data_IF_664685872979
#
_entry.id   IF_664685872979
#
_cell.length_a   1.000
_cell.length_b   1.000
_cell.length_c   1.000
_cell.angle_alpha   90.00
_cell.angle_beta   90.00
_cell.angle_gamma   90.00
#
_symmetry.space_group_name_H-M   'P 1'
#
loop_
_entity.id
_entity.type
_entity.pdbx_description
1 polymer ?
#
# COMPACT_ATOMS: atom_id res chain seq x y z
N UNK A 1 -2.42 -38.59 -45.25
CA UNK A 1 -1.17 -39.32 -45.28
C UNK A 1 -0.70 -37.55 -45.65
N UNK A 2 0.23 -37.03 -45.10
CA UNK A 2 0.98 -35.69 -45.36
C UNK A 2 1.55 -35.30 -43.89
N UNK A 3 3.28 -36.14 -43.74
CA UNK A 3 4.22 -36.39 -42.93
C UNK A 3 4.90 -34.51 -43.16
N UNK A 4 4.32 -33.75 -42.54
CA UNK A 4 5.62 -32.06 -42.20
C UNK A 4 5.94 -32.00 -40.55
N UNK A 5 7.52 -32.29 -41.11
CA UNK A 5 8.18 -32.44 -39.97
C UNK A 5 8.76 -31.55 -39.12
N UNK A 6 9.33 -31.12 -38.04
CA UNK A 6 9.77 -30.69 -36.79
C UNK A 6 11.17 -29.79 -37.34
N UNK A 7 11.06 -28.78 -36.68
CA UNK A 7 12.03 -27.57 -36.70
C UNK A 7 12.32 -27.55 -35.35
N UNK A 8 13.12 -27.93 -34.36
CA UNK A 8 13.47 -27.26 -33.16
C UNK A 8 14.47 -26.11 -33.34
N UNK A 9 13.99 -25.34 -32.81
CA UNK A 9 15.32 -23.92 -32.37
C UNK A 9 15.42 -23.54 -30.95
N UNK A 10 16.31 -24.07 -30.49
CA UNK A 10 17.25 -24.22 -29.25
C UNK A 10 18.06 -22.79 -29.79
N UNK A 11 17.64 -21.72 -29.22
CA UNK A 11 18.01 -20.09 -29.21
C UNK A 11 19.17 -19.99 -27.54
N UNK A 12 20.52 -19.62 -27.43
CA UNK A 12 21.22 -19.85 -26.22
C UNK A 12 20.71 -18.88 -25.04
N UNK A 13 20.91 -18.98 -23.94
CA UNK A 13 21.15 -18.46 -22.68
C UNK A 13 22.29 -17.16 -22.71
N UNK A 14 22.25 -16.04 -22.53
CA UNK A 14 23.48 -15.88 -22.37
C UNK A 14 23.88 -15.73 -20.91
N UNK A 15 25.20 -16.00 -20.35
CA UNK A 15 25.66 -16.04 -18.95
C UNK A 15 26.19 -14.94 -18.79
N UNK A 16 26.47 -14.45 -17.60
CA UNK A 16 26.79 -12.86 -16.67
C UNK A 16 27.82 -13.09 -16.38
N UNK A 17 28.62 -12.09 -16.73
CA UNK A 17 30.15 -12.43 -16.02
C UNK A 17 30.76 -12.01 -14.28
N UNK A 18 31.59 -13.41 -13.87
CA UNK A 18 31.74 -12.87 -12.47
C UNK A 18 32.79 -12.02 -12.46
N UNK A 19 32.89 -10.86 -11.03
CA UNK A 19 33.44 -10.20 -10.43
C UNK A 19 34.76 -10.63 -10.02
N UNK A 20 35.75 -9.81 -10.54
CA UNK A 20 36.95 -10.15 -9.53
C UNK A 20 37.24 -8.04 -9.08
N UNK A 21 37.79 -8.59 -7.95
CA UNK A 21 38.84 -7.62 -7.15
C UNK A 21 38.73 -6.50 -6.89
N UNK A 22 39.18 -5.98 -5.98
CA UNK A 22 40.25 -4.87 -5.47
C UNK A 22 40.05 -3.15 -5.95
N UNK A 23 40.51 -2.64 -5.11
CA UNK A 23 40.99 -2.55 -3.92
C UNK A 23 40.41 -1.66 -2.66
N UNK A 24 41.10 -1.81 -1.64
CA UNK A 24 41.36 -0.94 -0.80
C UNK A 24 42.01 -0.02 -0.71
N UNK A 25 41.86 1.48 -0.38
CA UNK A 25 43.04 2.46 0.38
C UNK A 25 42.73 2.91 1.23
N UNK A 26 43.61 2.42 2.01
CA UNK A 26 43.26 3.31 3.70
C UNK A 26 44.72 4.70 4.09
N UNK A 27 44.16 5.26 5.40
CA UNK A 27 45.07 6.83 5.73
C UNK A 27 44.61 7.79 5.09
N UNK A 28 44.07 8.96 5.68
CA UNK A 28 45.25 9.76 6.42
C UNK A 28 44.50 10.18 7.51
N UNK A 29 45.33 10.61 8.41
CA UNK A 29 44.17 11.13 9.95
C UNK A 29 44.98 12.67 9.80
N UNK A 30 44.96 13.79 10.75
CA UNK A 30 45.24 14.98 11.20
C UNK A 30 44.99 16.11 10.11
N UNK A 31 44.85 17.57 11.08
CA UNK A 31 44.81 18.25 12.41
C UNK A 31 44.43 19.46 11.75
N UNK A 32 43.93 19.88 12.73
CA UNK A 32 43.87 21.83 13.04
C UNK A 32 45.09 22.55 12.46
N UNK A 33 44.46 23.88 12.69
CA UNK A 33 45.00 24.14 14.23
C UNK A 33 43.71 25.64 13.91
N UNK A 34 43.87 25.88 14.97
CA UNK A 34 43.13 27.21 16.11
C UNK A 34 44.15 28.48 15.47
N UNK A 35 43.33 29.69 15.40
CA UNK A 35 43.48 30.83 15.55
C UNK A 35 42.53 32.28 16.02
N UNK A 36 43.21 32.43 17.37
CA UNK A 36 42.52 33.67 18.04
C UNK A 36 42.55 35.02 17.16
N UNK A 37 41.31 35.60 17.56
CA UNK A 37 41.58 37.45 17.26
C UNK A 37 39.97 37.40 18.16
N UNK A 38 39.71 38.10 19.53
CA UNK A 38 40.16 39.30 20.13
C UNK A 38 39.34 40.33 20.08
N UNK A 39 38.82 40.69 20.86
CA UNK A 39 37.92 41.96 21.24
C UNK A 39 38.61 43.25 20.97
N UNK A 40 37.37 44.41 20.36
CA UNK A 40 36.93 45.32 21.56
C UNK A 40 36.72 46.21 20.42
N UNK A 41 35.31 47.02 20.50
CA UNK A 41 34.76 48.43 21.00
C UNK A 41 34.07 48.91 21.90
N UNK A 42 34.19 50.03 23.35
CA UNK A 42 32.55 50.36 23.95
C UNK A 42 32.26 51.65 23.09
N UNK A 43 31.23 52.15 23.52
CA UNK A 43 31.18 53.62 24.16
C UNK A 43 29.78 53.75 24.21
N UNK A 44 28.83 53.98 25.11
CA UNK A 44 28.45 55.19 25.97
C UNK A 44 27.39 56.08 25.56
N UNK A 45 26.43 55.94 26.18
CA UNK A 45 25.40 57.28 26.79
C UNK A 45 24.41 57.94 25.95
N UNK A 46 23.44 58.11 25.89
CA UNK A 46 22.41 58.75 26.85
C UNK A 46 20.78 59.06 26.86
N UNK A 47 20.46 58.97 28.21
CA UNK A 47 18.68 59.72 27.89
C UNK A 47 18.81 61.46 27.93
N UNK A 48 18.04 61.40 27.28
CA UNK A 48 17.26 62.69 27.55
C UNK A 48 15.61 62.52 27.34
N UNK A 49 14.82 62.81 28.10
CA UNK A 49 13.38 63.43 27.76
C UNK A 49 13.44 64.34 27.66
N UNK A 50 12.11 64.55 26.82
CA UNK A 50 11.09 66.04 26.27
C UNK A 50 10.48 65.71 26.45
N UNK A 51 9.60 66.48 27.32
CA UNK A 51 7.86 66.90 26.85
C UNK A 51 7.75 67.77 25.41
N UNK A 52 6.76 67.75 24.82
CA UNK A 52 5.56 68.27 23.98
C UNK A 52 4.63 68.01 23.74
N UNK A 53 3.34 68.92 24.39
CA UNK A 53 1.82 69.25 24.13
C UNK A 53 2.04 69.03 23.26
N UNK A 54 0.04 68.81 23.08
CA UNK A 54 -0.88 68.93 22.30
C UNK A 54 -0.50 70.18 20.68
N UNK A 55 -1.59 69.20 20.20
CA UNK A 55 -1.47 69.85 18.55
C UNK A 55 -2.50 68.80 17.78
N UNK A 56 -3.70 69.56 18.14
CA UNK A 56 -4.93 69.15 17.97
C UNK A 56 -4.94 69.52 16.17
N UNK A 57 -5.51 68.59 15.19
CA UNK A 57 -5.89 68.87 13.77
C UNK A 57 -6.65 67.61 13.58
N UNK A 58 -8.13 67.32 13.49
CA UNK A 58 -8.21 66.57 12.35
C UNK A 58 -7.98 67.02 11.70
N UNK A 59 -7.65 65.67 10.34
CA UNK A 59 -7.49 65.38 8.94
C UNK A 59 -8.21 63.71 9.02
N UNK A 60 -9.50 63.92 8.37
CA UNK A 60 -10.07 62.70 7.78
C UNK A 60 -9.72 61.98 7.14
N UNK A 61 -8.35 61.13 7.63
CA UNK A 61 -8.09 59.92 6.87
C UNK A 61 -9.01 58.41 7.10
N UNK A 62 -10.13 59.13 6.00
CA UNK A 62 -10.72 57.71 5.57
C UNK A 62 -10.04 56.36 4.93
N UNK A 63 -9.39 56.05 6.15
CA UNK A 63 -8.66 54.28 5.84
C UNK A 63 -10.23 53.12 6.45
N UNK A 64 -10.35 52.80 4.77
CA UNK A 64 -11.15 51.63 4.81
C UNK A 64 -10.56 50.49 5.24
N UNK A 65 -10.81 49.98 6.27
CA UNK A 65 -10.47 48.76 7.19
C UNK A 65 -10.70 48.15 6.06
N UNK A 66 -11.25 46.76 4.82
CA UNK A 66 -12.16 46.02 4.33
C UNK A 66 -11.19 45.74 3.68
N UNK A 67 -9.79 46.14 2.50
CA UNK A 67 -9.31 45.39 1.47
C UNK A 67 -7.93 44.84 1.80
N UNK A 68 -7.50 44.82 2.90
CA UNK A 68 -6.15 44.42 3.42
C UNK A 68 -6.19 42.90 3.76
N UNK A 69 -7.15 42.59 4.18
CA UNK A 69 -7.45 41.20 4.81
C UNK A 69 -7.63 40.45 3.83
N UNK A 70 -8.52 40.79 2.94
CA UNK A 70 -8.19 39.79 1.28
C UNK A 70 -7.36 39.67 0.91
N UNK A 71 -6.27 40.85 0.57
CA UNK A 71 -5.05 40.81 -0.26
C UNK A 71 -4.57 39.60 0.15
N UNK A 72 -4.21 39.75 2.14
CA UNK A 72 -3.46 39.09 2.26
C UNK A 72 -4.13 37.28 2.76
N UNK A 73 -5.53 37.32 3.07
CA UNK A 73 -6.09 36.26 2.25
C UNK A 73 -5.54 35.22 1.27
N UNK A 74 -6.09 36.21 -0.03
CA UNK A 74 -5.44 35.92 -1.58
C UNK A 74 -4.20 35.25 -1.67
N UNK A 75 -2.99 36.07 -1.03
CA UNK A 75 -1.29 35.77 -0.77
C UNK A 75 -1.46 34.84 -0.29
N UNK A 76 -1.79 34.44 1.02
CA UNK A 76 -1.84 33.02 2.10
C UNK A 76 -2.40 31.84 0.96
N UNK A 77 -3.55 32.02 0.66
CA UNK A 77 -3.80 30.58 -0.39
C UNK A 77 -3.34 30.38 -1.59
N UNK A 78 -2.82 31.39 -2.32
CA UNK A 78 -2.02 31.49 -3.42
C UNK A 78 -0.47 30.86 -2.86
N UNK A 79 -0.01 31.20 -1.87
CA UNK A 79 1.30 30.37 -1.54
C UNK A 79 1.53 29.04 -0.94
N UNK A 80 0.27 28.71 -0.04
CA UNK A 80 -0.29 27.53 -0.08
C UNK A 80 -0.41 26.33 -1.17
N UNK A 81 -1.16 27.28 -2.17
CA UNK A 81 -0.80 26.24 -3.62
C UNK A 81 -0.09 25.77 -4.30
N UNK A 82 0.80 26.91 -4.73
CA UNK A 82 2.29 26.68 -4.85
C UNK A 82 2.70 25.66 -4.01
N UNK A 83 2.78 25.89 -2.30
CA UNK A 83 3.30 24.62 -1.78
C UNK A 83 2.91 23.36 -2.27
N UNK A 84 1.77 23.30 -2.53
CA UNK A 84 0.51 22.03 -2.47
C UNK A 84 1.51 21.54 -4.19
N UNK A 85 1.32 22.43 -5.09
CA UNK A 85 1.96 21.98 -6.61
C UNK A 85 3.66 21.76 -6.39
N UNK A 86 4.43 22.42 -5.69
CA UNK A 86 5.65 22.07 -5.77
C UNK A 86 5.72 20.44 -4.87
N UNK A 87 5.18 20.40 -3.82
CA UNK A 87 5.03 19.22 -3.41
C UNK A 87 4.20 18.04 -3.97
N UNK A 88 3.58 18.28 -4.96
CA UNK A 88 3.00 17.20 -5.85
C UNK A 88 3.89 16.77 -6.57
N UNK A 89 4.75 17.59 -7.24
CA UNK A 89 5.63 17.60 -8.12
C UNK A 89 6.74 16.75 -8.13
N UNK A 90 7.43 17.28 -6.55
CA UNK A 90 8.33 16.01 -5.99
C UNK A 90 7.95 14.76 -5.56
N UNK A 91 6.29 14.84 -5.13
CA UNK A 91 5.98 13.17 -5.19
C UNK A 91 5.84 12.58 -6.38
N UNK A 92 5.65 12.99 -7.42
CA UNK A 92 6.14 12.46 -8.49
C UNK A 92 7.22 12.42 -9.15
N UNK A 93 7.97 13.31 -8.88
CA UNK A 93 9.62 12.88 -9.07
C UNK A 93 10.07 11.66 -8.22
N UNK A 94 9.46 10.99 -7.22
CA UNK A 94 10.10 10.17 -5.94
C UNK A 94 8.94 8.89 -7.04
N UNK A 95 7.91 9.26 -7.17
CA UNK A 95 6.72 7.78 -7.92
C UNK A 95 8.18 7.56 -9.53
N UNK A 96 8.65 8.73 -9.76
CA UNK A 96 9.24 8.01 -11.24
C UNK A 96 10.74 7.80 -10.97
N UNK A 97 11.50 7.81 -10.18
CA UNK A 97 12.22 7.29 -9.72
C UNK A 97 11.84 5.70 -9.06
N UNK A 98 11.04 5.27 -8.29
CA UNK A 98 10.39 4.47 -7.82
C UNK A 98 9.94 3.55 -9.21
N UNK A 99 9.27 3.90 -9.94
CA UNK A 99 9.22 2.94 -11.12
C UNK A 99 10.52 2.59 -12.08
N UNK A 100 11.46 3.59 -12.00
CA UNK A 100 12.75 3.55 -13.11
C UNK A 100 13.60 1.78 -12.21
N UNK A 101 13.64 2.26 -10.39
CA UNK A 101 14.19 1.39 -9.69
C UNK A 101 13.62 -0.41 -9.95
N UNK A 102 12.13 0.00 -10.08
CA UNK A 102 11.44 -1.14 -9.91
C UNK A 102 11.74 -1.71 -11.70
N UNK A 103 12.18 -1.61 -12.71
CA UNK A 103 12.73 -1.52 -13.82
C UNK A 103 14.06 -2.17 -13.95
N UNK A 104 15.04 -1.58 -13.15
CA UNK A 104 16.46 -2.14 -12.50
C UNK A 104 16.24 -3.62 -11.96
N UNK A 105 15.23 -3.65 -11.51
CA UNK A 105 14.74 -5.07 -10.95
C UNK A 105 15.50 -4.56 -9.09
N UNK A 106 15.42 -3.69 -8.43
CA UNK A 106 16.25 -2.99 -7.16
C UNK A 106 14.67 -2.77 -6.43
N UNK A 107 13.96 -3.52 -5.98
CA UNK A 107 12.72 -3.60 -5.93
C UNK A 107 11.97 -2.48 -4.22
N UNK A 108 13.13 -3.32 -3.47
CA UNK A 108 13.66 -2.70 -1.83
C UNK A 108 13.62 -0.82 -2.44
N UNK A 109 14.61 -0.65 -3.32
CA UNK A 109 14.88 0.83 -3.32
C UNK A 109 13.82 1.18 -3.78
N UNK A 110 13.10 0.85 -5.01
CA UNK A 110 11.96 1.37 -5.77
C UNK A 110 10.62 1.28 -4.17
N UNK A 111 10.34 0.39 -3.27
CA UNK A 111 9.65 0.57 -2.52
C UNK A 111 9.80 2.16 -1.53
N UNK A 112 11.17 2.04 -1.23
CA UNK A 112 11.59 3.25 -0.34
C UNK A 112 11.34 4.48 -1.33
N UNK A 113 11.46 5.07 -2.58
CA UNK A 113 11.05 6.03 -3.37
C UNK A 113 9.22 6.02 -3.40
N UNK A 114 8.77 4.79 -3.59
CA UNK A 114 7.23 5.06 -3.71
C UNK A 114 6.61 5.40 -2.12
N UNK A 115 7.33 5.05 -0.99
CA UNK A 115 7.67 5.59 0.37
C UNK A 115 7.52 7.15 0.81
N UNK A 116 8.57 7.76 0.27
CA UNK A 116 9.34 8.84 -0.39
C UNK A 116 7.64 9.73 -0.71
N UNK A 117 7.14 9.08 -2.04
CA UNK A 117 5.95 9.86 -2.93
C UNK A 117 4.69 9.93 -1.75
N UNK A 118 4.71 8.76 -0.88
CA UNK A 118 3.27 9.32 -0.19
C UNK A 118 3.31 9.73 0.59
N UNK A 119 4.61 9.68 1.41
CA UNK A 119 5.02 11.13 2.52
C UNK A 119 4.96 11.98 2.54
N UNK A 120 4.94 12.82 0.75
CA UNK A 120 5.10 14.31 0.57
C UNK A 120 3.69 14.35 0.38
N UNK A 121 2.53 14.23 0.13
CA UNK A 121 1.66 14.46 -0.57
C UNK A 121 0.58 13.37 -0.17
N UNK A 122 0.30 13.63 1.46
CA UNK A 122 -1.00 12.63 2.10
C UNK A 122 -2.54 13.34 1.92
N UNK A 123 -2.80 14.69 2.16
CA UNK A 123 -4.25 15.23 2.62
C UNK A 123 -4.66 16.00 0.96
N UNK A 124 -3.96 16.12 -0.35
CA UNK A 124 -4.64 16.87 -1.50
C UNK A 124 -5.72 15.54 -2.26
N UNK A 125 -6.82 16.29 -2.30
CA UNK A 125 -7.94 15.50 -3.48
C UNK A 125 -6.96 15.06 -4.78
N UNK A 126 -5.67 15.73 -5.35
CA UNK A 126 -5.16 15.69 -6.38
C UNK A 126 -4.16 14.33 -5.97
N UNK A 127 -3.83 14.41 -5.19
CA UNK A 127 -2.66 13.25 -4.57
C UNK A 127 -3.48 11.60 -4.47
N UNK A 128 -4.91 11.49 -4.11
CA UNK A 128 -5.34 10.21 -4.32
C UNK A 128 -4.88 9.38 -5.46
N UNK A 129 -4.80 9.88 -6.85
CA UNK A 129 -4.52 9.32 -7.89
C UNK A 129 -3.34 8.64 -7.89
N UNK A 130 -2.19 9.63 -7.44
CA UNK A 130 -0.95 9.46 -6.84
C UNK A 130 -0.41 8.49 -5.96
N UNK A 131 -1.21 8.50 -4.77
CA UNK A 131 -1.66 7.12 -3.52
C UNK A 131 -1.80 6.18 -3.85
N UNK A 132 -3.17 6.41 -4.84
CA UNK A 132 -3.15 4.76 -5.21
C UNK A 132 -2.32 4.12 -6.41
N UNK A 133 -1.85 4.69 -7.13
CA UNK A 133 -0.62 4.78 -7.99
C UNK A 133 0.63 3.68 -7.52
N UNK A 134 1.23 4.97 -6.29
CA UNK A 134 2.27 4.50 -5.56
C UNK A 134 2.08 3.11 -4.70
N UNK A 135 0.86 2.93 -4.14
CA UNK A 135 0.59 1.64 -3.26
C UNK A 135 0.55 0.66 -4.27
N UNK A 136 -0.37 0.89 -5.63
CA UNK A 136 -0.20 -0.48 -6.02
C UNK A 136 1.13 -0.91 -7.16
N UNK A 137 2.09 0.27 -6.79
CA UNK A 137 3.66 -0.34 -6.93
C UNK A 137 4.08 -0.57 -6.22
N UNK A 138 3.90 -0.47 -5.35
CA UNK A 138 4.38 -1.47 -3.86
C UNK A 138 4.11 -2.44 -4.19
N UNK A 139 2.87 -2.48 -4.38
CA UNK A 139 2.27 -4.20 -4.12
C UNK A 139 3.13 -4.43 -5.08
N UNK A 140 3.09 -3.97 -6.29
CA UNK A 140 4.06 -4.83 -7.34
C UNK A 140 5.63 -5.31 -7.07
N UNK A 141 6.44 -4.48 -6.40
CA UNK A 141 7.55 -4.59 -5.57
C UNK A 141 7.16 -5.82 -4.67
N UNK A 142 6.34 -5.54 -3.54
CA UNK A 142 6.24 -6.92 -2.79
C UNK A 142 5.99 -7.89 -3.61
N UNK A 143 5.15 -7.95 -4.28
CA UNK A 143 4.59 -9.89 -5.40
C UNK A 143 6.10 -9.97 -5.96
N UNK A 144 7.11 -9.43 -6.35
CA UNK A 144 8.11 -9.20 -6.65
C UNK A 144 9.54 -9.95 -6.01
N UNK A 145 8.95 -9.92 -4.49
CA UNK A 145 9.61 -9.92 -3.34
C UNK A 145 9.03 -11.56 -2.49
N UNK A 146 8.62 -11.98 -3.31
CA UNK A 146 6.89 -12.98 -2.80
C UNK A 146 6.77 -13.00 -1.50
N UNK A 147 6.50 -11.55 -1.40
CA UNK A 147 6.03 -10.92 0.13
C UNK A 147 4.27 -10.99 0.13
N UNK A 148 3.79 -11.97 0.28
CA UNK A 148 2.46 -11.92 -0.14
C UNK A 148 0.94 -11.41 0.35
N UNK A 149 1.49 -11.37 1.43
CA UNK A 149 0.91 -10.24 2.80
C UNK A 149 0.52 -9.13 2.74
N UNK A 150 2.38 -8.28 2.12
CA UNK A 150 2.33 -6.93 2.16
C UNK A 150 1.68 -6.89 0.63
N UNK A 151 2.04 -7.42 -0.39
CA UNK A 151 1.29 -7.10 -1.45
C UNK A 151 -0.11 -7.00 -1.21
N UNK A 152 -0.94 -8.02 -0.62
CA UNK A 152 -2.45 -7.38 -0.56
C UNK A 152 -2.51 -6.38 0.42
N UNK A 153 -2.05 -5.76 1.42
CA UNK A 153 -1.96 -4.79 2.15
C UNK A 153 -1.81 -3.45 1.42
N UNK A 154 -0.79 -3.46 0.66
CA UNK A 154 -0.39 -2.71 -0.74
C UNK A 154 -1.48 -2.33 -1.37
N UNK A 155 -2.14 -3.47 -1.93
CA UNK A 155 -3.24 -3.17 -3.17
C UNK A 155 -4.06 -3.26 -2.59
N UNK A 156 -4.79 -3.22 -1.26
CA UNK A 156 -5.84 -3.08 -0.59
C UNK A 156 -6.20 -1.12 -0.53
N UNK A 157 -4.84 -0.62 -0.16
CA UNK A 157 -4.65 0.38 0.21
C UNK A 157 -4.88 1.28 -1.47
N UNK A 158 -4.17 0.96 -2.43
CA UNK A 158 -4.14 0.99 -3.67
C UNK A 158 -5.97 1.29 -4.31
N UNK A 159 -7.01 0.12 -3.53
CA UNK A 159 -8.08 -0.26 -4.25
C UNK A 159 -9.06 0.65 -3.46
N UNK A 160 -8.90 0.73 -2.46
CA UNK A 160 -9.59 2.10 -1.14
C UNK A 160 -9.42 3.25 -1.97
N UNK A 161 -8.36 4.04 -2.17
CA UNK A 161 -8.22 5.10 -3.04
C UNK A 161 -9.12 4.75 -4.46
N UNK A 162 -8.91 3.68 -5.37
CA UNK A 162 -9.25 3.68 -6.87
C UNK A 162 -9.58 2.55 -6.97
N UNK A 163 -11.04 2.18 -6.57
CA UNK A 163 -11.71 0.86 -6.76
C UNK A 163 -11.84 -0.19 -8.20
N UNK A 164 -11.43 0.87 -8.89
CA UNK A 164 -11.57 0.62 -10.36
C UNK A 164 -10.21 0.11 -10.64
N UNK A 165 -9.25 0.01 -10.29
CA UNK A 165 -7.30 0.02 -10.33
C UNK A 165 -7.51 -1.32 -10.70
N UNK A 166 -7.70 -1.96 -12.09
CA UNK A 166 -7.53 -3.51 -12.63
C UNK A 166 -6.14 -4.08 -11.99
N UNK A 167 -5.02 -3.26 -11.83
CA UNK A 167 -3.55 -3.38 -11.95
C UNK A 167 -3.49 -4.41 -10.49
N UNK A 168 -4.12 -3.05 -9.53
CA UNK A 168 -4.43 -3.33 -8.50
C UNK A 168 -4.95 -4.88 -7.82
N UNK A 169 -6.24 -5.06 -8.28
CA UNK A 169 -7.17 -6.04 -8.13
C UNK A 169 -6.13 -7.29 -8.62
N UNK A 170 -5.74 -7.39 -9.79
CA UNK A 170 -4.84 -8.47 -10.38
C UNK A 170 -3.69 -8.99 -9.37
N UNK A 171 -3.19 -7.71 -9.04
CA UNK A 171 -1.72 -8.52 -8.19
C UNK A 171 -2.62 -8.68 -6.72
N UNK A 172 -3.10 -8.46 -6.13
CA UNK A 172 -3.88 -8.83 -4.68
C UNK A 172 -4.66 -9.99 -5.31
N UNK A 173 -5.35 -10.46 -6.57
CA UNK A 173 -5.96 -12.06 -6.63
C UNK A 173 -4.46 -12.95 -6.63
N UNK A 174 -3.61 -12.60 -7.44
CA UNK A 174 -2.27 -13.59 -7.13
C UNK A 174 -2.04 -13.64 -5.87
N UNK A 175 -1.43 -12.74 -4.87
CA UNK A 175 -1.14 -13.01 -4.00
C UNK A 175 -2.12 -13.38 -3.00
N UNK A 176 -3.39 -13.45 -2.91
CA UNK A 176 -3.99 -14.66 -2.62
C UNK A 176 -4.05 -15.73 -3.02
N UNK A 177 -4.30 -15.80 -3.90
CA UNK A 177 -3.37 -17.30 -4.77
C UNK A 177 -2.45 -17.84 -4.17
N UNK A 178 -1.36 -17.24 -4.24
CA UNK A 178 -0.01 -18.00 -3.71
C UNK A 178 -0.45 -18.12 -1.98
N UNK A 179 -0.96 -17.55 -1.17
CA UNK A 179 -1.72 -17.89 0.32
C UNK A 179 -2.42 -18.84 -0.39
N UNK A 180 -3.29 -19.21 -0.97
CA UNK A 180 -4.13 -20.49 -0.87
C UNK A 180 -5.48 -19.86 -1.04
N UNK A 181 -5.99 -18.35 -0.20
CA UNK A 181 -7.06 -17.32 -0.82
C UNK A 181 -7.63 -17.65 -1.50
N UNK A 182 -7.99 -18.93 -1.78
CA UNK A 182 -8.69 -18.98 -3.28
C UNK A 182 -10.18 -18.17 -3.33
N UNK A 183 -11.33 -17.86 -2.65
CA UNK A 183 -12.08 -17.18 -2.40
C UNK A 183 -12.23 -15.67 -3.03
N UNK A 184 -10.67 -14.97 -1.79
CA UNK A 184 -10.53 -14.17 -2.20
C UNK A 184 -10.14 -13.72 -3.48
N UNK A 185 -9.30 -14.45 -4.15
CA UNK A 185 -8.33 -14.69 -5.28
C UNK A 185 -9.94 -14.26 -6.76
N UNK A 186 -11.04 -15.11 -6.89
CA UNK A 186 -11.67 -15.46 -6.92
C UNK A 186 -12.42 -13.86 -7.26
N UNK A 187 -12.62 -13.14 -5.89
CA UNK A 187 -13.38 -12.41 -5.63
C UNK A 187 -12.52 -10.87 -6.35
N UNK A 188 -11.21 -10.82 -6.06
CA UNK A 188 -10.46 -10.03 -7.15
C UNK A 188 -10.66 -10.27 -8.39
N UNK A 189 -10.94 -11.31 -9.53
CA UNK A 189 -10.92 -11.52 -10.62
C UNK A 189 -12.70 -11.01 -10.90
N UNK A 190 -13.72 -11.75 -10.12
CA UNK A 190 -14.77 -11.33 -10.48
C UNK A 190 -15.25 -9.64 -10.49
N UNK A 191 -14.79 -8.91 -9.64
CA UNK A 191 -14.55 -7.83 -9.74
C UNK A 191 -13.59 -6.98 -11.36
N UNK A 192 -12.43 -7.60 -11.29
CA UNK A 192 -12.27 -7.44 -12.98
C UNK A 192 -12.85 -7.52 -13.87
N UNK A 193 -13.82 -8.37 -14.11
CA UNK A 193 -14.84 -9.17 -15.37
C UNK A 193 -15.97 -8.19 -14.60
N UNK A 194 -16.29 -7.58 -13.88
CA UNK A 194 -17.38 -6.68 -13.90
C UNK A 194 -16.60 -5.26 -14.46
N UNK A 195 -15.91 -4.67 -14.25
CA UNK A 195 -15.03 -3.59 -15.10
C UNK A 195 -14.89 -3.92 -16.66
N UNK A 196 -14.59 -4.92 -16.73
CA UNK A 196 -14.18 -5.31 -17.83
C UNK A 196 -14.64 -6.97 -18.20
N UNK A 197 -15.54 -7.37 -18.88
CA UNK A 197 -16.11 -8.51 -19.24
C UNK A 197 -15.14 -9.33 -20.27
N UNK A 198 -14.57 -8.46 -20.86
CA UNK A 198 -13.59 -9.44 -21.78
C UNK A 198 -12.15 -10.36 -21.49
N UNK A 199 -11.58 -9.62 -20.07
CA UNK A 199 -10.86 -10.12 -19.49
C UNK A 199 -10.82 -11.74 -19.48
N UNK A 200 -9.85 -11.80 -20.43
CA UNK A 200 -9.57 -13.37 -20.51
C UNK A 200 -9.13 -14.53 -19.44
N UNK A 201 -7.80 -13.58 -18.83
CA UNK A 201 -7.14 -14.02 -17.67
C UNK A 201 -7.99 -14.06 -16.50
N UNK A 202 -8.66 -13.05 -16.43
CA UNK A 202 -9.56 -13.20 -14.85
C UNK A 202 -10.98 -14.46 -15.05
N UNK A 203 -11.04 -14.42 -16.70
CA UNK A 203 -11.85 -15.78 -16.49
C UNK A 203 -11.41 -17.08 -16.51
N UNK A 204 -9.83 -17.13 -16.81
CA UNK A 204 -9.07 -18.40 -16.69
C UNK A 204 -8.58 -18.74 -15.39
N UNK A 205 -8.46 -17.96 -14.75
CA UNK A 205 -8.12 -17.76 -13.16
C UNK A 205 -9.19 -18.63 -11.94
N UNK A 206 -10.70 -17.68 -12.76
CA UNK A 206 -11.91 -18.18 -11.82
C UNK A 206 -11.86 -19.35 -12.05
N UNK A 207 -11.40 -20.24 -13.28
CA UNK A 207 -12.31 -21.43 -14.17
C UNK A 207 -10.95 -22.50 -12.68
N UNK A 208 -10.28 -21.89 -13.01
CA UNK A 208 -8.76 -23.01 -12.29
C UNK A 208 -9.15 -22.70 -10.93
N UNK A 209 -9.54 -21.84 -10.37
CA UNK A 209 -9.43 -21.34 -8.50
C UNK A 209 -10.88 -22.40 -7.85
N UNK A 210 -11.70 -21.93 -8.80
CA UNK A 210 -13.17 -22.96 -8.34
C UNK A 210 -13.04 -23.84 -7.35
N UNK A 211 -12.56 -25.04 -8.83
CA UNK A 211 -12.48 -26.51 -7.78
C UNK A 211 -11.10 -26.27 -6.41
N UNK A 212 -10.45 -25.49 -6.76
CA UNK A 212 -9.06 -25.08 -5.70
C UNK A 212 -9.77 -24.78 -4.37
N UNK A 213 -10.79 -23.65 -4.18
CA UNK A 213 -11.86 -23.11 -3.43
C UNK A 213 -12.91 -24.73 -2.61
N UNK A 214 -13.22 -25.39 -3.64
CA UNK A 214 -14.19 -26.01 -3.17
C UNK A 214 -13.61 -27.38 -2.13
N UNK A 215 -12.26 -27.77 -2.91
CA UNK A 215 -11.30 -28.81 -2.31
C UNK A 215 -10.82 -27.86 -0.67
N UNK A 216 -10.73 -26.85 -0.73
CA UNK A 216 -10.22 -26.27 0.54
C UNK A 216 -11.19 -26.07 1.66
N UNK A 217 -12.63 -25.98 0.91
CA UNK A 217 -13.64 -25.44 1.91
C UNK A 217 -14.49 -26.52 2.42
N UNK A 218 -14.18 -27.85 1.58
CA UNK A 218 -14.62 -29.16 1.95
C UNK A 218 -13.42 -29.84 3.12
N UNK A 219 -12.13 -29.78 2.67
CA UNK A 219 -10.94 -30.42 3.95
C UNK A 219 -11.53 -29.58 4.93
N UNK A 220 -11.45 -27.53 4.86
CA UNK A 220 -11.61 -27.68 6.32
C UNK A 220 -13.00 -27.71 7.02
N UNK A 221 -14.12 -27.78 6.38
CA UNK A 221 -14.96 -28.29 6.94
C UNK A 221 -14.96 -29.89 7.47
N UNK A 222 -14.39 -30.84 6.87
CA UNK A 222 -14.26 -31.79 7.26
C UNK A 222 -13.48 -31.92 8.55
N UNK A 223 -12.17 -31.13 8.37
CA UNK A 223 -11.69 -30.91 9.84
C UNK A 223 -11.98 -30.34 10.72
N UNK A 224 -12.89 -29.02 10.73
CA UNK A 224 -13.93 -28.21 11.65
C UNK A 224 -14.98 -29.38 12.54
N UNK A 225 -15.51 -30.06 11.44
CA UNK A 225 -16.50 -31.40 12.09
C UNK A 225 -16.09 -32.19 13.03
N UNK A 226 -14.85 -32.86 12.34
CA UNK A 226 -13.98 -34.04 13.20
C UNK A 226 -13.24 -33.45 14.22
N UNK A 227 -12.64 -31.73 14.79
CA UNK A 227 -12.90 -31.11 16.08
C UNK A 227 -13.91 -30.92 16.68
N UNK A 228 -15.12 -30.72 16.06
CA UNK A 228 -16.28 -30.49 16.93
C UNK A 228 -16.54 -32.15 17.79
N UNK A 229 -16.63 -32.63 16.60
CA UNK A 229 -17.00 -34.52 17.49
C UNK A 229 -15.80 -34.58 18.27
N UNK A 230 -14.95 -34.07 18.30
CA UNK A 230 -13.57 -34.95 19.64
C UNK A 230 -14.03 -34.24 20.89
N UNK A 231 -14.41 -32.66 20.57
CA UNK A 231 -14.81 -31.36 21.68
C UNK A 231 -16.15 -32.22 22.41
N UNK A 232 -17.06 -32.87 21.51
CA UNK A 232 -18.25 -33.35 21.99
C UNK A 232 -18.54 -34.49 22.70
N UNK A 233 -17.42 -35.49 22.26
CA UNK A 233 -17.02 -36.81 22.83
C UNK A 233 -16.57 -36.67 23.98
N UNK A 234 -15.30 -36.05 24.27
CA UNK A 234 -14.39 -35.31 25.38
C UNK A 234 -15.57 -35.18 26.82
N UNK A 235 -16.93 -34.07 25.91
CA UNK A 235 -17.90 -33.85 27.22
C UNK A 235 -19.00 -34.92 27.35
N UNK A 236 -19.55 -35.37 26.32
CA UNK A 236 -20.26 -36.56 26.49
C UNK A 236 -19.85 -38.13 26.48
N UNK A 237 -18.15 -38.65 26.85
CA UNK A 237 -17.64 -39.93 27.45
C UNK A 237 -17.66 -39.71 28.49
N UNK A 238 -17.48 -38.88 29.33
CA UNK A 238 -17.75 -38.51 30.92
C UNK A 238 -19.07 -39.20 31.42
N UNK A 239 -19.90 -39.31 30.35
CA UNK A 239 -21.43 -40.08 31.21
C UNK A 239 -21.77 -40.66 30.16
N UNK A 240 -20.71 -41.81 29.55
CA UNK A 240 -20.86 -42.88 28.66
C UNK A 240 -21.67 -42.88 27.27
N UNK A 241 -21.50 -41.53 26.65
CA UNK A 241 -22.01 -41.21 25.39
C UNK A 241 -21.17 -40.49 24.47
N UNK A 242 -21.37 -41.00 23.22
CA UNK A 242 -21.21 -40.41 21.92
C UNK A 242 -21.49 -39.57 21.07
N UNK A 243 -21.14 -38.68 20.54
CA UNK A 243 -21.68 -37.90 19.26
C UNK A 243 -22.37 -38.46 18.03
N UNK A 244 -21.92 -39.56 18.27
CA UNK A 244 -22.02 -40.70 17.35
C UNK A 244 -23.65 -41.45 17.76
N UNK A 245 -23.95 -41.21 19.00
CA UNK A 245 -25.20 -42.03 19.26
C UNK A 245 -26.25 -41.03 19.02
N UNK A 246 -26.10 -39.58 18.67
CA UNK A 246 -27.28 -38.83 18.18
C UNK A 246 -27.43 -38.91 16.95
N UNK A 247 -28.54 -39.15 16.44
CA UNK A 247 -29.26 -38.85 15.03
C UNK A 247 -30.17 -37.38 14.83
N UNK A 248 -29.58 -36.75 14.04
CA UNK A 248 -30.73 -35.78 13.61
C UNK A 248 -31.46 -36.10 12.17
N UNK A 249 -33.34 -36.08 12.56
CA UNK A 249 -33.77 -36.47 11.47
C UNK A 249 -34.64 -34.96 11.37
N UNK A 250 -34.05 -34.75 9.88
CA UNK A 250 -35.15 -33.82 9.47
C UNK A 250 -36.64 -33.47 9.15
N UNK A 251 -37.81 -32.96 9.52
CA UNK A 251 -38.94 -32.66 8.87
C UNK A 251 -39.21 -32.35 7.94
N UNK A 252 -39.50 -33.09 6.42
CA UNK A 252 -39.83 -32.35 6.00
C UNK A 252 -40.79 -31.20 5.63
N UNK A 253 -41.76 -31.36 6.44
CA UNK A 253 -42.80 -30.14 6.45
C UNK A 253 -42.35 -28.78 7.05
N UNK A 254 -41.87 -29.01 8.13
CA UNK A 254 -41.48 -27.65 8.61
C UNK A 254 -39.80 -26.97 8.83
N UNK A 255 -38.76 -28.27 8.07
CA UNK A 255 -37.87 -28.02 7.95
C UNK A 255 -36.85 -28.26 9.70
N UNK A 256 -37.58 -28.39 10.46
CA UNK A 256 -36.84 -28.49 11.85
C UNK A 256 -36.14 -29.72 11.83
N UNK A 257 -35.44 -29.80 12.95
CA UNK A 257 -34.83 -30.82 13.09
C UNK A 257 -34.86 -31.83 14.71
N UNK A 258 -35.45 -32.82 14.60
CA UNK A 258 -35.45 -33.55 15.72
C UNK A 258 -34.02 -34.21 16.48
N UNK A 259 -33.27 -34.62 17.18
CA UNK A 259 -32.59 -34.97 17.97
C UNK A 259 -32.80 -36.58 18.58
N UNK A 260 -32.72 -37.65 18.00
CA UNK A 260 -32.71 -38.65 18.86
C UNK A 260 -31.30 -39.23 19.61
N UNK A 261 -31.55 -40.20 20.64
CA UNK A 261 -30.74 -40.92 20.63
C UNK A 261 -30.54 -42.38 20.80
N UNK A 262 -29.94 -43.29 20.37
CA UNK A 262 -29.70 -44.19 20.27
C UNK A 262 -28.57 -45.16 20.43
N UNK A 263 -28.73 -46.52 21.27
CA UNK A 263 -27.94 -46.71 22.22
C UNK A 263 -27.39 -48.34 21.83
#
# INVERSE_FOLDING_TARGET
>A
MVRIEMEEHQDEVPNPPNPSASAKTTTDSSSGPSTSNASKNPSDGYETASDGELGDSADECQENPDQHSEQEERIATISEDEIKEKALAEANNAKLAGNKLFGEGKYEEAISEYDRALNIAPDVPVAVELQSICNANRGACFLKLEKYDDTIKACSKAIELNPAYVKALSRRGEAHEKLEHFEEAINDMKKILELDSSNDQAKKTIRRLEPLAEQKREKMKEEMIGKLKDMGNSLLGRFGMSVDNFKAVKDPNTGSYSISFQR
#
